data_IF_248903618882
#
_entry.id   IF_248903618882
#
_cell.length_a   1.000
_cell.length_b   1.000
_cell.length_c   1.000
_cell.angle_alpha   90.00
_cell.angle_beta   90.00
_cell.angle_gamma   90.00
#
_symmetry.space_group_name_H-M   'P 1'
#
loop_
_entity.id
_entity.type
_entity.pdbx_description
1 polymer ?
#
# COMPACT_ATOMS: atom_id res chain seq x y z
N UNK A 1 10.17 41.59 -24.37
CA UNK A 1 9.09 41.56 -23.77
C UNK A 1 8.19 40.71 -23.39
N UNK A 2 8.11 39.59 -25.10
CA UNK A 2 7.71 38.40 -25.28
C UNK A 2 8.33 37.10 -24.68
N UNK A 3 9.73 37.10 -24.06
CA UNK A 3 10.64 36.35 -23.60
C UNK A 3 10.26 35.97 -22.40
N UNK A 4 10.10 37.37 -21.54
CA UNK A 4 10.11 37.55 -19.93
C UNK A 4 8.57 36.88 -20.06
N UNK A 5 7.14 37.14 -20.54
CA UNK A 5 6.15 36.79 -20.09
C UNK A 5 6.02 34.93 -20.56
N UNK A 6 7.20 34.32 -21.45
CA UNK A 6 6.87 33.13 -21.96
C UNK A 6 7.92 32.23 -21.03
N UNK A 7 8.82 32.80 -20.09
CA UNK A 7 9.69 32.13 -19.19
C UNK A 7 8.54 32.26 -17.64
N UNK A 8 7.94 33.34 -17.30
CA UNK A 8 6.64 33.42 -16.26
C UNK A 8 5.95 32.03 -16.62
N UNK A 9 5.31 32.00 -17.43
CA UNK A 9 4.09 31.21 -18.03
C UNK A 9 4.91 29.66 -17.70
N UNK A 10 6.34 29.41 -18.53
CA UNK A 10 6.58 28.34 -18.02
C UNK A 10 7.21 27.96 -16.38
N UNK A 11 7.09 28.95 -16.03
CA UNK A 11 7.61 28.83 -14.23
C UNK A 11 6.38 28.33 -13.87
N UNK A 12 5.21 28.45 -13.85
CA UNK A 12 3.81 28.55 -13.43
C UNK A 12 3.05 26.92 -14.24
N UNK A 13 3.65 26.78 -14.69
CA UNK A 13 3.17 25.62 -15.91
C UNK A 13 3.74 24.49 -15.22
N UNK A 14 5.16 24.47 -15.06
CA UNK A 14 5.95 23.27 -14.80
C UNK A 14 5.54 22.19 -13.55
N UNK A 15 5.43 23.34 -12.37
CA UNK A 15 5.26 23.06 -10.82
C UNK A 15 3.66 22.48 -10.83
N UNK A 16 3.21 23.17 -11.69
CA UNK A 16 1.77 21.94 -11.73
C UNK A 16 1.60 20.67 -12.31
N UNK A 17 2.12 20.74 -13.20
CA UNK A 17 2.44 19.20 -14.09
C UNK A 17 3.33 18.40 -13.05
N UNK A 18 4.68 18.82 -12.56
CA UNK A 18 4.82 17.97 -11.78
C UNK A 18 4.48 17.47 -10.55
N UNK A 19 3.36 18.52 -9.94
CA UNK A 19 2.36 17.92 -8.85
C UNK A 19 1.72 16.69 -9.32
N UNK A 20 1.14 16.92 -10.49
CA UNK A 20 -0.17 16.00 -11.01
C UNK A 20 0.64 14.55 -11.12
N UNK A 21 1.63 14.79 -11.84
CA UNK A 21 2.46 13.47 -11.85
C UNK A 21 3.25 12.73 -10.84
N UNK A 22 3.39 13.77 -10.14
CA UNK A 22 4.26 12.75 -8.60
C UNK A 22 2.95 12.24 -7.86
N UNK A 23 1.82 12.93 -7.64
CA UNK A 23 0.35 12.31 -7.40
C UNK A 23 -0.15 11.36 -8.14
N UNK A 24 -0.22 11.11 -9.28
CA UNK A 24 -0.68 10.11 -10.31
C UNK A 24 0.44 8.81 -10.04
N UNK A 25 1.63 9.19 -10.09
CA UNK A 25 2.83 8.37 -9.97
C UNK A 25 3.15 7.41 -8.50
N UNK A 26 2.14 8.06 -7.33
CA UNK A 26 2.22 7.74 -6.11
C UNK A 26 1.07 6.76 -5.82
N UNK A 27 -0.59 7.07 -6.75
CA UNK A 27 -1.14 6.45 -6.70
C UNK A 27 -0.92 4.99 -7.52
N UNK A 28 -0.28 4.74 -8.69
CA UNK A 28 0.34 4.05 -9.57
C UNK A 28 0.81 3.13 -8.76
N UNK A 29 2.03 3.29 -8.03
CA UNK A 29 2.91 2.83 -7.33
C UNK A 29 2.23 2.18 -6.08
N UNK A 30 1.44 2.18 -5.06
CA UNK A 30 0.27 2.11 -4.24
C UNK A 30 -0.40 0.89 -5.00
N UNK A 31 -0.57 0.96 -6.06
CA UNK A 31 -2.09 0.28 -6.50
C UNK A 31 -0.91 -1.05 -7.40
N UNK A 32 -0.28 -0.85 -8.13
CA UNK A 32 1.04 -1.88 -8.68
C UNK A 32 1.72 -2.57 -7.64
N UNK A 33 1.91 -1.94 -6.27
CA UNK A 33 2.27 -2.53 -5.44
C UNK A 33 2.02 -3.84 -4.82
N UNK A 34 0.07 -3.54 -4.53
CA UNK A 34 -0.27 -5.20 -4.34
C UNK A 34 -0.51 -6.06 -5.27
N UNK A 35 -0.39 -5.41 -6.96
CA UNK A 35 -0.28 -6.74 -7.82
C UNK A 35 1.34 -7.55 -8.08
N UNK A 36 2.14 -6.45 -7.38
CA UNK A 36 3.79 -7.17 -7.33
C UNK A 36 3.49 -8.07 -5.92
N UNK A 37 3.05 -7.57 -5.09
CA UNK A 37 3.15 -8.59 -3.64
C UNK A 37 2.02 -9.74 -4.27
N UNK A 38 1.15 -9.47 -4.83
CA UNK A 38 0.18 -10.55 -5.81
C UNK A 38 0.78 -12.04 -6.34
N UNK A 39 1.98 -10.90 -7.47
CA UNK A 39 2.86 -11.86 -8.19
C UNK A 39 3.86 -12.70 -7.53
N UNK A 40 4.29 -11.65 -6.34
CA UNK A 40 5.39 -12.18 -6.00
C UNK A 40 5.02 -13.88 -5.11
N UNK A 41 3.92 -13.42 -4.30
CA UNK A 41 2.97 -14.55 -3.56
C UNK A 41 2.61 -15.72 -4.51
N UNK A 42 2.29 -15.70 -5.42
CA UNK A 42 1.69 -16.66 -6.49
C UNK A 42 2.99 -17.71 -7.17
N UNK A 43 4.17 -17.25 -7.03
CA UNK A 43 5.44 -17.69 -7.40
C UNK A 43 5.93 -18.32 -5.87
N UNK A 44 5.79 -17.88 -5.32
CA UNK A 44 6.11 -18.57 -3.50
C UNK A 44 5.50 -19.52 -3.33
N UNK A 45 4.04 -19.62 -3.75
CA UNK A 45 2.55 -20.73 -3.23
C UNK A 45 3.00 -21.81 -4.42
N UNK A 46 3.08 -21.53 -5.61
CA UNK A 46 3.04 -22.38 -7.05
C UNK A 46 4.61 -22.97 -7.15
N UNK A 47 5.39 -22.37 -7.46
CA UNK A 47 6.83 -22.70 -7.39
C UNK A 47 7.55 -22.91 -6.21
N UNK A 48 6.53 -22.97 -5.07
CA UNK A 48 7.51 -23.56 -4.06
C UNK A 48 9.09 -24.51 -4.06
N UNK A 49 8.89 -25.42 -5.12
CA UNK A 49 10.26 -26.11 -5.33
C UNK A 49 10.98 -25.54 -5.81
N UNK A 50 11.13 -24.21 -6.49
CA UNK A 50 12.44 -23.16 -7.39
C UNK A 50 13.01 -22.81 -5.88
N UNK A 51 13.57 -23.04 -5.03
CA UNK A 51 15.06 -21.82 -4.40
C UNK A 51 15.05 -20.74 -4.86
N UNK A 52 14.89 -20.29 -6.18
CA UNK A 52 15.22 -19.08 -6.79
C UNK A 52 14.17 -18.24 -6.37
N UNK A 53 12.82 -18.19 -6.41
CA UNK A 53 11.91 -17.76 -5.48
C UNK A 53 12.24 -17.33 -3.98
N UNK A 54 12.62 -17.90 -3.33
CA UNK A 54 13.23 -17.87 -2.01
C UNK A 54 14.00 -17.03 -1.45
N UNK A 55 14.77 -16.80 -2.25
CA UNK A 55 16.05 -15.57 -2.03
C UNK A 55 15.63 -13.83 -1.80
N UNK A 56 16.24 -13.75 -0.74
CA UNK A 56 15.64 -11.90 -0.84
C UNK A 56 16.18 -10.80 -2.10
N UNK A 57 16.42 -11.35 -3.05
CA UNK A 57 16.75 -10.94 -4.43
C UNK A 57 15.46 -10.70 -4.86
N UNK A 58 15.04 -11.62 -4.90
CA UNK A 58 13.36 -11.73 -6.17
C UNK A 58 12.62 -10.68 -5.65
N UNK A 59 11.87 -10.58 -4.63
CA UNK A 59 11.64 -9.13 -4.09
C UNK A 59 12.05 -8.26 -4.30
N UNK A 60 13.05 -7.79 -4.10
CA UNK A 60 13.58 -6.09 -4.75
C UNK A 60 13.51 -6.39 -6.30
N UNK A 61 13.83 -6.92 -7.08
CA UNK A 61 13.94 -7.54 -8.19
C UNK A 61 12.02 -6.78 -8.91
N UNK A 62 11.06 -7.42 -7.63
CA UNK A 62 9.65 -6.80 -8.13
C UNK A 62 9.36 -5.49 -7.60
N UNK A 63 10.07 -5.00 -6.66
CA UNK A 63 9.87 -3.87 -5.71
C UNK A 63 10.36 -2.90 -7.01
N UNK A 64 11.64 -2.94 -7.55
CA UNK A 64 12.08 -2.44 -8.68
C UNK A 64 11.18 -2.34 -10.03
N UNK A 65 10.24 -2.86 -10.27
CA UNK A 65 9.78 -3.09 -11.63
C UNK A 65 8.45 -2.98 -11.30
N UNK A 66 7.95 -2.44 -9.94
CA UNK A 66 6.88 -1.89 -10.04
C UNK A 66 6.99 -0.55 -9.87
N UNK A 67 8.08 0.26 -9.33
CA UNK A 67 8.59 1.36 -9.51
C UNK A 67 8.57 2.07 -10.68
N UNK A 68 9.07 1.24 -11.70
CA UNK A 68 9.35 1.09 -13.29
C UNK A 68 8.27 1.53 -13.76
N UNK A 69 6.79 0.42 -13.86
CA UNK A 69 5.40 0.65 -14.13
C UNK A 69 5.22 2.27 -13.84
N UNK A 70 5.04 2.52 -12.70
CA UNK A 70 4.44 3.07 -12.01
C UNK A 70 4.83 4.73 -12.32
N UNK A 71 6.23 5.09 -12.92
CA UNK A 71 6.98 6.22 -13.30
C UNK A 71 6.26 5.69 -14.66
N UNK A 72 6.33 4.83 -15.75
CA UNK A 72 6.02 4.77 -17.08
C UNK A 72 4.39 5.66 -17.14
N UNK A 73 3.39 4.58 -15.73
CA UNK A 73 2.36 4.80 -16.32
C UNK A 73 1.53 6.18 -15.55
N UNK A 74 2.45 7.32 -14.90
CA UNK A 74 2.48 8.71 -14.86
C UNK A 74 2.52 9.23 -15.84
N UNK A 75 4.02 8.90 -16.88
CA UNK A 75 4.07 10.05 -18.03
C UNK A 75 3.42 11.25 -18.56
N UNK A 76 2.13 10.28 -18.76
CA UNK A 76 0.78 11.56 -19.71
C UNK A 76 0.85 12.62 -18.72
N UNK A 77 0.94 12.85 -17.83
CA UNK A 77 0.57 13.66 -16.83
C UNK A 77 1.82 15.14 -16.88
N UNK A 78 2.77 14.58 -17.36
CA UNK A 78 3.96 15.45 -17.77
C UNK A 78 3.62 16.27 -19.29
N UNK A 79 3.16 15.73 -20.23
CA UNK A 79 3.50 15.91 -21.57
C UNK A 79 1.78 16.81 -22.00
N UNK A 80 0.86 16.59 -21.19
CA UNK A 80 -0.30 16.96 -21.46
C UNK A 80 -0.59 18.72 -22.00
N UNK A 81 -0.70 19.19 -22.73
CA UNK A 81 -0.48 20.68 -22.90
C UNK A 81 -1.92 21.44 -22.00
N UNK A 82 -2.36 20.78 -21.97
CA UNK A 82 -3.98 21.32 -21.19
C UNK A 82 -3.42 21.79 -19.68
N UNK A 83 -2.41 21.14 -19.28
CA UNK A 83 -2.67 20.95 -17.52
C UNK A 83 -2.17 22.00 -16.90
N UNK A 84 -3.12 23.03 -16.41
CA UNK A 84 -2.48 24.60 -15.72
C UNK A 84 -3.10 24.44 -14.28
N UNK A 85 -2.49 24.48 -13.13
CA UNK A 85 -2.56 24.36 -11.63
C UNK A 85 -4.91 25.42 -11.69
N UNK A 86 -4.95 26.20 -12.70
CA UNK A 86 -6.43 26.52 -12.79
C UNK A 86 -7.49 25.62 -13.63
N UNK A 87 -6.92 24.83 -14.22
CA UNK A 87 -7.63 23.96 -15.05
C UNK A 87 -8.21 22.74 -14.83
N UNK A 88 -8.81 22.06 -14.94
CA UNK A 88 -9.13 20.87 -13.63
C UNK A 88 -9.14 19.90 -14.94
N UNK A 89 -8.15 18.71 -14.52
CA UNK A 89 -7.89 17.91 -15.65
C UNK A 89 -9.14 17.52 -16.39
N UNK A 90 -10.67 18.03 -15.71
CA UNK A 90 -12.31 16.69 -15.82
C UNK A 90 -12.27 17.31 -17.12
N UNK A 91 -11.37 17.75 -18.06
CA UNK A 91 -11.93 17.95 -19.60
C UNK A 91 -10.95 17.03 -20.65
N UNK A 92 -9.82 16.73 -19.86
CA UNK A 92 -9.02 16.09 -20.74
C UNK A 92 -9.54 14.55 -20.46
N UNK A 93 -8.41 13.42 -21.41
CA UNK A 93 -8.67 12.35 -21.71
C UNK A 93 -8.11 11.31 -20.18
N UNK A 94 -7.55 12.07 -19.43
CA UNK A 94 -6.49 11.91 -18.40
C UNK A 94 -7.55 11.26 -17.20
N UNK A 95 -8.71 11.38 -16.56
CA UNK A 95 -9.55 10.89 -15.54
C UNK A 95 -9.62 9.26 -16.33
N UNK A 96 -10.00 8.99 -17.30
CA UNK A 96 -10.49 8.12 -18.01
C UNK A 96 -9.03 7.33 -18.08
N UNK A 97 -7.86 7.54 -18.31
CA UNK A 97 -6.94 7.00 -18.34
C UNK A 97 -6.35 6.55 -17.39
N UNK A 98 -6.49 7.37 -16.37
CA UNK A 98 -6.34 6.52 -14.90
C UNK A 98 -6.82 5.84 -13.92
N UNK A 99 -8.33 6.08 -14.70
CA UNK A 99 -9.16 5.38 -13.90
C UNK A 99 -8.51 4.10 -14.41
N UNK A 100 -8.73 3.25 -16.00
CA UNK A 100 -8.21 2.31 -16.28
C UNK A 100 -6.82 1.61 -16.60
N UNK A 101 -5.86 2.33 -16.20
CA UNK A 101 -4.61 2.11 -16.64
C UNK A 101 -4.38 1.69 -14.51
N UNK A 102 -4.72 3.07 -14.12
CA UNK A 102 -4.15 2.76 -12.58
C UNK A 102 -4.84 2.19 -11.63
N UNK A 103 -6.52 1.90 -12.06
CA UNK A 103 -6.99 1.01 -10.85
C UNK A 103 -7.44 -0.43 -11.29
N UNK A 104 -8.47 -0.39 -12.81
CA UNK A 104 -9.05 -1.30 -13.12
C UNK A 104 -7.57 -2.30 -13.55
N UNK A 105 -7.01 -1.57 -14.66
CA UNK A 105 -5.87 -3.29 -14.53
C UNK A 105 -5.12 -2.98 -13.40
N UNK A 106 -4.75 -2.78 -12.63
CA UNK A 106 -3.70 -3.21 -11.29
C UNK A 106 -5.08 -4.08 -10.45
N UNK A 107 -6.46 -3.61 -10.35
CA UNK A 107 -7.35 -4.51 -9.80
C UNK A 107 -7.26 -5.99 -10.78
N UNK A 108 -7.35 -5.98 -12.00
CA UNK A 108 -7.42 -7.37 -12.43
C UNK A 108 -6.34 -8.52 -12.28
N UNK A 109 -5.16 -7.48 -12.10
CA UNK A 109 -3.83 -7.82 -12.28
C UNK A 109 -4.06 -8.59 -10.52
N UNK A 110 -4.58 -8.48 -9.24
CA UNK A 110 -4.47 -8.52 -8.31
C UNK A 110 -5.46 -9.68 -8.26
N UNK A 111 -6.64 -9.84 -8.94
CA UNK A 111 -8.09 -10.78 -8.55
C UNK A 111 -7.41 -11.68 -9.77
N UNK A 112 -6.52 -11.67 -10.42
CA UNK A 112 -6.08 -13.09 -11.37
C UNK A 112 -5.04 -13.71 -10.71
N UNK A 113 -4.23 -13.04 -9.80
CA UNK A 113 -3.48 -13.69 -9.03
C UNK A 113 -4.17 -14.15 -7.76
N UNK A 114 -4.58 -13.55 -6.97
CA UNK A 114 -5.68 -14.36 -5.96
C UNK A 114 -6.35 -15.50 -6.39
N UNK A 115 -6.82 -15.64 -7.93
CA UNK A 115 -7.66 -16.61 -8.09
C UNK A 115 -7.16 -17.54 -8.33
N UNK A 116 -5.78 -17.67 -8.94
CA UNK A 116 -5.19 -18.64 -9.37
C UNK A 116 -4.40 -19.36 -8.25
N UNK A 117 -3.92 -18.72 -7.27
CA UNK A 117 -3.25 -18.85 -5.70
C UNK A 117 -4.32 -19.80 -5.21
N UNK A 118 -6.03 -19.51 -5.09
CA UNK A 118 -7.01 -19.89 -4.39
C UNK A 118 -7.91 -21.45 -5.10
N UNK A 119 -7.58 -21.24 -6.69
CA UNK A 119 -7.64 -22.54 -7.63
C UNK A 119 -6.36 -23.77 -7.47
N UNK A 120 -5.39 -23.32 -6.74
CA UNK A 120 -3.76 -23.65 -6.56
C UNK A 120 -4.27 -25.01 -5.38
N UNK A 121 -4.48 -23.79 -3.74
CA UNK A 121 -4.93 -24.27 -3.05
C UNK A 121 -5.67 -25.09 -3.22
N UNK A 122 -7.25 -24.79 -3.33
CA UNK A 122 -8.10 -25.82 -3.32
C UNK A 122 -8.02 -27.09 -3.83
N UNK A 123 -7.07 -26.93 -5.04
CA UNK A 123 -6.64 -28.31 -6.30
C UNK A 123 -5.45 -29.20 -5.13
N UNK A 124 -4.44 -28.85 -4.25
CA UNK A 124 -3.98 -29.31 -3.80
C UNK A 124 -4.32 -29.52 -2.04
N UNK A 125 -5.39 -29.23 -1.79
CA UNK A 125 -6.74 -29.00 -0.41
C UNK A 125 -7.08 -30.64 -1.02
N UNK A 126 -7.57 -31.12 -2.11
CA UNK A 126 -7.95 -32.30 -2.45
C UNK A 126 -7.47 -33.64 -2.56
N UNK A 127 -6.00 -33.23 -2.95
CA UNK A 127 -4.66 -34.36 -3.11
C UNK A 127 -3.91 -34.85 -1.62
N UNK A 128 -3.98 -33.79 -0.90
CA UNK A 128 -3.58 -34.31 0.70
C UNK A 128 -4.67 -34.72 1.66
N UNK A 129 -5.96 -34.55 1.30
CA UNK A 129 -6.93 -35.64 1.80
C UNK A 129 -6.44 -36.83 1.90
N UNK A 130 -5.79 -37.23 0.68
CA UNK A 130 -5.46 -39.00 0.63
C UNK A 130 -3.91 -39.09 1.20
N UNK A 131 -3.44 -38.51 1.61
CA UNK A 131 -1.99 -38.32 1.84
C UNK A 131 -0.99 -37.61 3.11
N UNK A 132 -1.03 -38.42 4.35
CA UNK A 132 -0.48 -38.02 5.67
C UNK A 132 -0.66 -36.46 6.14
N UNK A 133 0.05 -36.60 7.11
CA UNK A 133 -0.42 -35.23 8.02
C UNK A 133 0.38 -34.02 8.23
N UNK A 134 1.62 -34.30 7.75
CA UNK A 134 2.31 -33.29 7.64
C UNK A 134 2.01 -32.06 6.07
N UNK A 135 1.27 -32.15 5.37
CA UNK A 135 0.51 -31.33 4.65
C UNK A 135 -0.32 -29.98 5.58
N UNK A 136 -1.16 -30.75 6.52
CA UNK A 136 -2.11 -29.66 6.84
C UNK A 136 -1.56 -28.75 7.35
N UNK A 137 -0.63 -28.30 8.36
CA UNK A 137 0.04 -26.91 9.06
C UNK A 137 -0.10 -26.04 7.18
N UNK A 138 0.73 -26.34 6.53
CA UNK A 138 0.93 -25.51 5.35
C UNK A 138 -0.18 -24.69 5.00
N UNK A 139 -1.04 -26.06 4.74
CA UNK A 139 -2.68 -25.43 3.53
C UNK A 139 -3.45 -24.28 4.74
N UNK A 140 -3.28 -24.56 6.55
CA UNK A 140 -3.87 -23.34 6.93
C UNK A 140 -3.22 -22.14 6.90
N UNK A 141 -2.17 -21.99 6.98
CA UNK A 141 -1.37 -20.85 6.78
C UNK A 141 -1.51 -20.06 5.49
N UNK A 142 -1.28 -21.04 3.83
CA UNK A 142 -1.57 -20.44 2.74
C UNK A 142 -3.04 -20.20 2.88
N UNK A 143 -3.92 -20.66 3.37
CA UNK A 143 -5.56 -20.04 3.38
C UNK A 143 -5.70 -18.76 4.48
N UNK A 144 -4.91 -18.89 5.35
CA UNK A 144 -5.17 -17.53 6.50
C UNK A 144 -4.25 -16.38 5.54
N UNK A 145 -3.53 -16.59 4.86
CA UNK A 145 -2.17 -15.58 4.21
C UNK A 145 -3.37 -15.09 2.98
N UNK A 146 -3.87 -16.10 2.23
CA UNK A 146 -5.15 -15.66 0.99
C UNK A 146 -6.31 -14.78 1.75
N UNK A 147 -6.96 -15.55 2.84
CA UNK A 147 -7.93 -14.40 3.65
C UNK A 147 -7.02 -12.95 3.74
N UNK A 148 -6.12 -12.90 4.11
CA UNK A 148 -5.25 -11.19 4.20
C UNK A 148 -5.56 -10.84 3.58
N UNK A 149 -5.18 -11.21 1.66
CA UNK A 149 -4.58 -10.39 1.04
C UNK A 149 -5.87 -10.02 0.50
N UNK A 150 -7.25 -11.02 -0.09
CA UNK A 150 -8.03 -10.12 -0.10
C UNK A 150 -8.63 -9.56 0.63
N UNK A 151 -8.58 -9.71 1.49
CA UNK A 151 -9.00 -8.42 2.79
C UNK A 151 -8.44 -7.31 2.62
N UNK A 152 -7.50 -7.37 2.49
CA UNK A 152 -6.65 -5.81 2.33
C UNK A 152 -6.76 -5.25 0.94
N UNK A 153 -7.16 -5.99 0.32
CA UNK A 153 -6.80 -5.27 -1.13
C UNK A 153 -8.84 -4.91 -1.23
N UNK A 154 -9.83 -5.49 -0.70
CA UNK A 154 -11.10 -5.24 -1.01
C UNK A 154 -10.65 -3.90 -0.12
N UNK A 155 -10.43 -3.96 1.22
CA UNK A 155 -10.19 -2.24 2.04
C UNK A 155 -9.76 -1.20 0.92
N UNK A 156 -8.65 -1.85 0.59
CA UNK A 156 -8.33 -0.88 -0.28
C UNK A 156 -8.61 -0.66 -1.46
N UNK A 157 -9.43 -1.28 -2.47
CA UNK A 157 -10.43 -0.79 -3.89
C UNK A 157 -11.50 -0.19 -3.37
N UNK A 158 -12.05 -0.53 -2.39
CA UNK A 158 -13.46 0.24 -1.72
C UNK A 158 -12.92 1.69 -1.32
N UNK A 159 -11.78 2.26 -0.59
CA UNK A 159 -11.36 3.60 -0.52
C UNK A 159 -10.64 4.37 -1.89
N UNK A 160 -10.00 3.60 -2.92
CA UNK A 160 -9.31 4.56 -3.91
C UNK A 160 -10.67 4.26 -4.88
N UNK A 161 -11.24 3.18 -4.77
CA UNK A 161 -12.72 3.12 -6.36
C UNK A 161 -13.60 4.67 -6.33
N UNK A 162 -13.82 5.24 -4.99
CA UNK A 162 -14.37 6.51 -5.10
C UNK A 162 -14.08 7.70 -5.67
N UNK A 163 -12.41 7.63 -5.59
CA UNK A 163 -12.12 8.82 -5.91
C UNK A 163 -11.43 8.54 -7.40
N UNK A 164 -11.31 8.01 -7.90
CA UNK A 164 -11.27 7.80 -9.63
C UNK A 164 -12.49 7.51 -10.29
N UNK A 165 -13.61 7.49 -9.77
CA UNK A 165 -14.93 7.51 -10.41
C UNK A 165 -15.45 9.75 -10.17
N UNK A 166 -15.13 9.60 -8.89
CA UNK A 166 -15.54 11.02 -8.56
C UNK A 166 -14.55 12.07 -9.81
N UNK A 167 -13.54 11.42 -10.09
CA UNK A 167 -12.64 12.17 -10.90
C UNK A 167 -13.05 12.28 -12.54
N UNK A 168 -13.76 11.03 -12.55
CA UNK A 168 -13.98 10.94 -14.07
C UNK A 168 -15.51 11.38 -14.32
N UNK A 169 -15.87 11.67 -13.46
CA UNK A 169 -17.95 12.04 -13.20
C UNK A 169 -17.86 13.88 -13.24
N UNK A 170 -16.42 13.78 -12.54
CA UNK A 170 -16.63 15.02 -12.41
C UNK A 170 -17.06 16.32 -13.58
N UNK A 171 -17.13 16.29 -14.55
CA UNK A 171 -17.07 17.11 -15.70
C UNK A 171 -18.68 17.17 -15.72
N UNK A 172 -19.50 16.70 -15.08
CA UNK A 172 -20.73 16.35 -15.16
C UNK A 172 -21.90 17.74 -14.03
N UNK A 173 -20.74 17.70 -13.28
CA UNK A 173 -21.35 18.71 -12.30
C UNK A 173 -22.56 18.22 -11.02
N UNK A 174 -22.62 16.37 -11.01
CA UNK A 174 -23.76 15.60 -10.64
C UNK A 174 -23.08 15.35 -8.93
N UNK A 175 -21.30 16.26 -8.97
CA UNK A 175 -21.18 15.78 -7.70
C UNK A 175 -21.18 16.91 -6.75
N UNK A 176 -21.26 16.71 -5.20
CA UNK A 176 -21.10 18.15 -4.12
C UNK A 176 -20.17 18.01 -3.65
N UNK A 177 -19.63 18.94 -3.19
CA UNK A 177 -18.03 19.42 -2.91
C UNK A 177 -17.87 18.44 -2.14
N UNK A 178 -19.07 18.85 -1.12
CA UNK A 178 -18.70 17.66 0.36
C UNK A 178 -18.75 16.14 0.40
N UNK A 179 -19.03 15.91 -0.87
CA UNK A 179 -19.00 14.24 -1.21
C UNK A 179 -17.30 13.77 -1.71
N UNK A 180 -17.59 15.00 -2.74
CA UNK A 180 -15.77 15.06 -3.37
C UNK A 180 -14.70 15.05 -2.13
N UNK A 181 -14.91 15.49 -1.24
CA UNK A 181 -14.05 15.95 0.21
C UNK A 181 -14.02 14.46 0.67
N UNK A 182 -14.84 13.95 1.17
CA UNK A 182 -14.89 12.75 1.96
C UNK A 182 -14.16 11.70 0.57
N UNK A 183 -14.76 11.57 -0.35
CA UNK A 183 -14.03 10.12 -1.36
C UNK A 183 -12.46 10.62 -1.22
N UNK A 184 -11.83 12.24 -1.43
CA UNK A 184 -10.27 12.22 -1.06
C UNK A 184 -9.88 12.14 0.32
N UNK A 185 -10.36 11.85 0.91
CA UNK A 185 -9.82 11.22 2.85
C UNK A 185 -9.97 9.73 2.79
N UNK A 186 -10.80 8.78 1.95
CA UNK A 186 -10.80 7.45 1.74
C UNK A 186 -9.67 6.87 1.64
N UNK A 187 -8.82 7.04 0.79
CA UNK A 187 -7.33 6.74 0.35
C UNK A 187 -6.50 6.65 1.92
N UNK A 188 -6.60 7.48 2.27
CA UNK A 188 -5.60 7.60 3.25
C UNK A 188 -6.37 6.66 4.80
N UNK A 189 -7.61 6.53 5.14
CA UNK A 189 -8.49 5.99 5.86
C UNK A 189 -7.92 4.37 5.27
N UNK A 190 -8.15 4.03 4.15
CA UNK A 190 -7.07 3.01 4.04
C UNK A 190 -6.10 2.32 4.25
N UNK A 191 -4.98 3.62 3.73
CA UNK A 191 -3.56 2.97 4.27
C UNK A 191 -3.21 2.73 6.04
N UNK A 192 -4.29 3.83 6.30
CA UNK A 192 -3.99 3.70 7.98
C UNK A 192 -4.61 2.17 8.48
N UNK A 193 -6.03 2.01 8.05
CA UNK A 193 -6.11 0.49 8.44
C UNK A 193 -5.86 -0.39 7.79
N UNK A 194 -4.32 -0.59 6.64
CA UNK A 194 -3.96 -1.40 6.33
C UNK A 194 -2.83 -1.99 6.96
N UNK A 195 -2.10 -0.79 7.19
CA UNK A 195 -1.14 -0.76 8.58
C UNK A 195 -1.89 -1.31 10.30
N UNK A 196 -2.61 -1.29 10.51
CA UNK A 196 -3.32 -1.81 11.58
C UNK A 196 -3.63 -3.31 11.37
N UNK A 197 -4.20 -3.41 9.90
CA UNK A 197 -4.02 -4.90 9.80
C UNK A 197 -2.93 -5.76 9.40
N UNK A 198 -2.27 -5.81 8.89
CA UNK A 198 -0.75 -5.52 8.69
C UNK A 198 0.35 -6.09 10.56
N UNK A 199 -0.42 -5.16 11.27
CA UNK A 199 0.07 -5.51 12.63
C UNK A 199 -0.47 -6.43 13.30
N UNK A 200 -2.49 -6.56 13.30
CA UNK A 200 -2.89 -7.74 14.41
C UNK A 200 -2.82 -8.68 13.09
N UNK A 201 -2.38 -9.07 12.12
CA UNK A 201 -2.24 -10.28 11.14
C UNK A 201 -0.69 -11.29 10.97
N UNK A 202 0.55 -10.45 11.69
CA UNK A 202 1.50 -10.76 11.56
C UNK A 202 2.00 -11.04 13.61
N UNK A 203 1.91 -12.00 13.93
CA UNK A 203 2.16 -12.14 15.22
C UNK A 203 3.56 -12.17 15.44
N UNK A 204 4.56 -11.91 14.49
CA UNK A 204 6.26 -11.42 14.98
C UNK A 204 6.09 -9.99 15.51
N UNK A 205 5.39 -9.09 14.52
CA UNK A 205 5.03 -7.62 14.37
C UNK A 205 4.74 -7.74 16.50
N UNK A 206 3.58 -7.98 16.59
CA UNK A 206 2.87 -8.02 17.80
C UNK A 206 3.26 -8.17 18.54
N UNK A 207 4.22 -9.70 18.59
CA UNK A 207 5.13 -9.68 19.86
C UNK A 207 6.37 -8.86 19.99
N UNK A 208 6.65 -8.11 18.59
CA UNK A 208 7.86 -7.24 19.05
C UNK A 208 7.44 -5.79 19.44
N UNK A 209 6.14 -5.50 19.17
CA UNK A 209 5.53 -4.24 19.84
C UNK A 209 5.32 -4.48 21.28
N UNK A 210 4.60 -5.56 21.66
CA UNK A 210 4.55 -5.81 22.63
C UNK A 210 5.72 -5.78 23.49
N UNK A 211 6.90 -6.34 23.02
CA UNK A 211 8.20 -6.68 24.31
C UNK A 211 8.81 -4.68 23.97
N UNK A 212 8.13 -3.97 22.95
CA UNK A 212 8.67 -2.48 22.71
C UNK A 212 8.01 -1.62 24.34
N UNK A 213 6.38 -2.15 23.77
CA UNK A 213 5.77 -1.48 24.93
C UNK A 213 6.25 -1.73 26.13
N UNK A 214 6.69 -3.01 26.81
CA UNK A 214 6.33 -3.84 28.13
C UNK A 214 8.01 -2.79 28.95
N UNK A 215 8.77 -2.97 27.99
CA UNK A 215 9.99 -2.32 28.02
C UNK A 215 10.27 -0.74 28.49
N UNK A 216 9.31 -0.39 27.64
CA UNK A 216 9.36 1.44 27.93
C UNK A 216 8.77 2.07 29.53
N UNK A 217 8.09 1.19 30.23
CA UNK A 217 7.69 1.37 31.52
C UNK A 217 8.50 1.06 32.63
N UNK A 218 9.44 0.07 32.57
CA UNK A 218 10.33 0.09 33.42
C UNK A 218 11.40 0.53 33.50
N UNK A 219 12.08 1.50 32.67
CA UNK A 219 13.54 1.67 32.50
C UNK A 219 13.51 3.48 32.99
N UNK A 220 12.19 4.22 33.19
CA UNK A 220 11.75 5.20 34.15
C UNK A 220 11.98 5.11 35.50
N UNK A 221 10.70 4.66 36.11
CA UNK A 221 10.81 3.90 37.17
C UNK A 221 11.95 3.31 38.16
N UNK A 222 12.16 2.32 37.59
CA UNK A 222 12.95 1.43 38.55
C UNK A 222 14.09 2.33 38.71
N UNK A 223 14.95 3.31 37.38
CA UNK A 223 16.28 4.61 38.29
C UNK A 223 15.90 5.22 39.46
N UNK A 224 14.26 6.15 39.15
CA UNK A 224 13.75 7.01 39.82
C UNK A 224 13.99 6.43 41.38
N UNK A 225 13.15 5.24 41.27
CA UNK A 225 12.91 4.82 42.58
C UNK A 225 14.20 4.07 42.80
N UNK A 226 15.22 3.57 42.85
CA UNK A 226 16.57 2.87 42.98
C UNK A 226 17.57 4.36 43.66
N UNK A 227 17.19 5.15 42.54
CA UNK A 227 18.05 6.64 43.26
C UNK A 227 17.37 7.11 44.26
N UNK A 228 16.45 7.25 44.83
CA UNK A 228 15.82 7.33 46.16
C UNK A 228 15.55 6.49 47.02
N UNK A 229 15.50 5.17 46.93
CA UNK A 229 16.16 4.42 48.00
C UNK A 229 17.64 4.51 48.35
N UNK A 230 18.16 4.69 47.44
CA UNK A 230 20.01 4.85 47.37
C UNK A 230 20.23 6.08 48.55
N UNK A 231 19.76 7.39 48.33
CA UNK A 231 19.21 8.40 48.88
C UNK A 231 18.92 8.32 50.22
N UNK A 232 17.36 7.62 50.24
CA UNK A 232 17.34 7.77 51.72
C UNK A 232 18.15 6.80 52.66
N UNK A 233 18.65 5.41 52.00
CA UNK A 233 19.24 4.54 52.67
C UNK A 233 20.77 5.19 53.21
N UNK A 234 21.72 6.10 52.55
CA UNK A 234 22.24 6.78 52.86
C UNK A 234 22.24 8.10 53.90
N UNK A 235 20.67 8.73 54.06
CA UNK A 235 20.48 9.65 54.97
C UNK A 235 20.20 8.89 56.42
N UNK A 236 20.15 8.07 56.13
CA UNK A 236 19.57 6.89 57.99
C UNK A 236 20.84 6.21 58.22
N UNK A 237 22.22 5.76 57.34
CA UNK A 237 23.22 5.79 58.02
C UNK A 237 24.25 6.70 58.83
N UNK A 238 23.69 7.90 58.43
CA UNK A 238 24.61 9.13 58.54
C UNK A 238 23.83 9.81 60.31
N UNK A 239 22.85 8.80 60.61
CA UNK A 239 22.23 9.94 62.10
C UNK A 239 22.65 8.46 62.67
#
# INVERSE_FOLDING_TARGET
>A
MMTIKRIQNLSSILPCRFEGYSIDMTACLMMYSHGVAAFSRQFTIIDAIKHFFRSIKCPWCFIGFGWFISIIAALPYLFVNSFTCSVSTVETFLPYYTLVNTFILSTMIVDICNCHVFLYVHKSSRQVRTGGQSSKVSYARDIHLLKVMIGTFTIFSVGWAPVFLTQTFRKNNYIPSAVDACCQILPSLTMSIDVVFLIYTNESVRVFLKKLFVRHPQHGQNKLVQTVLQQTLHTISNH
#
